data_IF_536781210184
#
_entry.id   IF_536781210184
#
_cell.length_a   1.000
_cell.length_b   1.000
_cell.length_c   1.000
_cell.angle_alpha   90.00
_cell.angle_beta   90.00
_cell.angle_gamma   90.00
#
_symmetry.space_group_name_H-M   'P 1'
#
loop_
_entity.id
_entity.type
_entity.pdbx_description
1 polymer ?
#
# COMPACT_ATOMS: atom_id res chain seq x y z
N UNK A 1 4.97 13.14 16.96
CA UNK A 1 3.84 12.51 16.09
C UNK A 1 5.11 11.90 15.16
N UNK A 2 5.08 10.57 15.17
CA UNK A 2 6.17 9.51 14.05
C UNK A 2 4.90 9.51 13.06
N UNK A 3 4.81 9.52 11.78
CA UNK A 3 3.60 9.21 10.60
C UNK A 3 5.15 8.28 9.83
N UNK A 4 4.18 7.35 9.47
CA UNK A 4 4.80 6.35 8.67
C UNK A 4 3.62 6.22 7.04
N UNK A 5 5.00 6.30 6.36
CA UNK A 5 4.45 6.07 4.48
C UNK A 5 4.98 5.70 4.10
N UNK A 6 3.88 4.50 3.14
CA UNK A 6 4.42 3.88 2.31
C UNK A 6 4.79 4.59 0.94
N UNK A 7 5.92 4.32 0.55
CA UNK A 7 6.31 5.07 -0.34
C UNK A 7 6.33 4.13 -1.90
N UNK A 8 5.98 2.81 -1.72
CA UNK A 8 5.82 1.47 -2.82
C UNK A 8 5.36 2.39 -4.33
N UNK A 9 4.26 3.09 -3.72
CA UNK A 9 3.67 3.68 -5.16
C UNK A 9 4.36 4.57 -5.85
N UNK A 10 5.40 5.35 -6.00
CA UNK A 10 6.23 6.17 -6.31
C UNK A 10 7.47 5.25 -7.37
N UNK A 11 7.01 4.24 -7.17
CA UNK A 11 8.17 3.90 -8.22
C UNK A 11 7.66 2.55 -9.03
N UNK A 12 6.26 1.97 -8.72
CA UNK A 12 5.47 0.98 -9.12
C UNK A 12 4.20 1.64 -10.41
N UNK A 13 3.85 3.02 -9.36
CA UNK A 13 2.49 3.69 -10.72
C UNK A 13 2.68 4.44 -11.30
N UNK A 14 2.23 5.08 -12.33
CA UNK A 14 2.67 6.09 -13.66
C UNK A 14 1.23 6.68 -12.94
N UNK A 15 1.57 8.02 -13.94
CA UNK A 15 0.24 9.21 -14.20
C UNK A 15 -0.37 9.70 -12.90
N UNK A 16 -1.32 9.46 -12.75
CA UNK A 16 -2.23 10.69 -11.36
C UNK A 16 -1.98 10.39 -10.48
N UNK A 17 -1.74 8.55 -9.55
CA UNK A 17 -1.15 8.10 -8.46
C UNK A 17 0.06 8.52 -8.31
N UNK A 18 0.85 8.79 -8.88
CA UNK A 18 2.28 8.96 -9.02
C UNK A 18 2.79 10.25 -8.52
N UNK A 19 1.91 11.24 -9.58
CA UNK A 19 2.11 12.54 -9.45
C UNK A 19 1.16 13.07 -7.74
N UNK A 20 -0.11 12.71 -7.74
CA UNK A 20 -0.77 12.97 -6.52
C UNK A 20 0.46 12.32 -5.18
N UNK A 21 0.90 11.58 -5.00
CA UNK A 21 1.70 11.01 -4.08
C UNK A 21 2.90 11.58 -4.08
N UNK A 22 3.20 12.00 -4.76
CA UNK A 22 4.96 12.65 -4.89
C UNK A 22 4.61 14.15 -4.25
N UNK A 23 3.83 15.10 -5.24
CA UNK A 23 3.23 16.26 -4.67
C UNK A 23 3.12 16.50 -3.00
N UNK A 24 2.23 15.34 -2.58
CA UNK A 24 1.28 15.31 -1.24
C UNK A 24 2.87 15.06 -0.32
N UNK A 25 3.73 14.15 -0.77
CA UNK A 25 5.25 14.28 0.15
C UNK A 25 5.43 15.20 0.33
N UNK A 26 5.94 15.56 -1.04
CA UNK A 26 7.25 17.16 -1.54
C UNK A 26 6.46 18.26 -0.11
N UNK A 27 5.31 18.39 -0.48
CA UNK A 27 4.74 19.35 0.03
C UNK A 27 4.75 19.25 1.20
N UNK A 28 4.30 18.47 1.87
CA UNK A 28 3.79 17.93 3.35
C UNK A 28 5.46 17.80 4.22
N UNK A 29 6.40 17.58 3.44
CA UNK A 29 7.63 17.77 4.14
C UNK A 29 8.31 19.16 3.79
N UNK A 30 7.83 19.87 2.97
CA UNK A 30 8.33 21.04 2.79
C UNK A 30 8.01 22.18 4.12
N UNK A 31 6.48 21.81 4.79
CA UNK A 31 5.77 22.78 5.76
C UNK A 31 5.67 22.10 7.47
N UNK A 32 6.19 21.15 7.00
CA UNK A 32 6.39 20.45 8.50
C UNK A 32 7.67 19.85 8.97
N UNK A 33 8.04 20.60 9.91
CA UNK A 33 9.37 19.98 10.91
C UNK A 33 9.35 19.07 11.90
N UNK A 34 8.31 19.31 12.49
CA UNK A 34 7.61 18.99 14.37
C UNK A 34 7.81 16.95 13.71
N UNK A 35 6.68 16.79 13.29
CA UNK A 35 6.83 15.34 12.74
C UNK A 35 8.13 14.42 12.09
N UNK A 36 7.98 13.39 13.08
CA UNK A 36 9.06 12.43 12.16
C UNK A 36 8.38 11.57 11.03
N UNK A 37 8.81 11.95 10.19
CA UNK A 37 8.34 10.76 8.88
C UNK A 37 9.13 9.44 8.15
N UNK A 38 8.85 8.62 8.83
CA UNK A 38 9.22 7.12 8.32
C UNK A 38 9.20 6.82 6.53
N UNK A 39 9.65 6.89 5.93
CA UNK A 39 9.12 7.00 4.28
C UNK A 39 9.88 5.07 4.50
N UNK A 40 8.61 4.20 3.82
CA UNK A 40 8.88 2.69 3.45
C UNK A 40 9.22 2.84 2.59
N UNK A 41 9.89 2.40 2.29
CA UNK A 41 10.13 1.55 0.44
C UNK A 41 10.14 -0.39 0.97
N UNK A 42 8.50 -0.42 0.17
CA UNK A 42 8.45 -2.31 0.48
C UNK A 42 8.18 -2.99 -0.59
N UNK A 43 8.56 -2.63 -2.01
CA UNK A 43 8.02 -3.74 -3.17
C UNK A 43 8.91 -4.90 -2.80
N UNK A 44 9.99 -5.22 -2.98
CA UNK A 44 10.69 -6.00 -2.28
C UNK A 44 11.80 -5.60 -1.98
N UNK A 45 12.43 -4.86 -1.14
CA UNK A 45 13.69 -4.28 -0.79
C UNK A 45 15.01 -4.36 -2.04
N UNK A 46 14.63 -3.52 -2.79
CA UNK A 46 15.66 -2.86 -4.19
C UNK A 46 15.84 -4.18 -5.21
N UNK A 47 15.36 -4.01 -6.08
CA UNK A 47 15.79 -4.52 -7.42
C UNK A 47 15.85 -3.77 -8.81
N UNK A 48 16.46 -2.56 -8.69
CA UNK A 48 16.59 -1.42 -10.48
C UNK A 48 15.29 -1.08 -10.50
N UNK A 49 14.79 -0.63 -9.47
CA UNK A 49 13.36 -0.08 -9.58
C UNK A 49 13.70 1.99 -9.44
N UNK A 50 13.85 2.72 -9.88
CA UNK A 50 14.14 3.82 -9.64
C UNK A 50 12.85 4.67 -9.91
N UNK A 51 12.65 5.54 -9.13
CA UNK A 51 11.19 6.71 -9.19
C UNK A 51 11.73 7.64 -9.93
N UNK A 52 10.66 7.66 -11.19
CA UNK A 52 10.96 8.71 -12.59
C UNK A 52 11.22 10.04 -11.81
N UNK A 53 10.78 10.40 -10.70
CA UNK A 53 10.90 11.62 -10.15
C UNK A 53 11.59 12.35 -8.89
N UNK A 54 12.52 11.46 -8.64
CA UNK A 54 13.72 11.58 -7.48
C UNK A 54 13.25 10.99 -6.16
N UNK A 55 13.72 10.81 -5.54
CA UNK A 55 13.58 10.80 -4.35
C UNK A 55 14.52 12.07 -3.07
N UNK A 56 15.31 12.26 -3.77
CA UNK A 56 16.41 13.50 -3.38
C UNK A 56 15.06 14.59 -2.89
N UNK A 57 14.40 15.11 -3.07
CA UNK A 57 13.63 16.28 -2.56
C UNK A 57 12.86 15.95 -1.59
N UNK A 58 12.48 14.41 -1.05
CA UNK A 58 11.80 13.92 -0.14
C UNK A 58 12.76 13.99 0.99
N UNK A 59 13.77 13.76 1.25
CA UNK A 59 14.78 14.29 2.28
C UNK A 59 14.97 15.29 3.13
N UNK A 60 15.25 14.49 4.30
CA UNK A 60 14.75 16.12 5.51
C UNK A 60 15.75 15.75 6.86
N UNK A 61 15.89 16.53 7.38
CA UNK A 61 16.27 16.32 8.65
C UNK A 61 15.44 15.62 9.90
N UNK A 62 14.13 15.69 9.93
CA UNK A 62 12.62 14.51 10.31
C UNK A 62 12.53 13.24 9.85
N UNK A 63 12.93 13.09 8.30
CA UNK A 63 13.01 12.31 7.08
C UNK A 63 13.85 11.09 6.99
N UNK A 64 13.53 9.82 7.79
CA UNK A 64 14.06 8.46 7.92
C UNK A 64 13.30 7.56 6.56
N UNK A 65 13.68 7.28 5.50
CA UNK A 65 13.43 6.20 4.63
C UNK A 65 14.38 5.02 5.08
N UNK A 66 13.30 3.78 4.96
CA UNK A 66 13.55 2.75 5.24
C UNK A 66 13.46 1.80 4.40
N UNK A 67 14.36 0.98 4.22
CA UNK A 67 13.99 -0.20 3.47
C UNK A 67 14.96 -1.62 3.70
N UNK A 68 14.74 -2.81 3.03
CA UNK A 68 15.55 -3.70 3.40
C UNK A 68 15.47 -5.21 2.77
N UNK A 69 16.51 -5.54 2.56
CA UNK A 69 16.31 -7.01 1.58
C UNK A 69 15.79 -8.01 2.27
N UNK A 70 14.20 -8.30 2.22
CA UNK A 70 13.48 -9.76 2.12
C UNK A 70 14.35 -10.66 1.08
N UNK A 71 15.02 -11.64 1.21
CA UNK A 71 15.38 -12.46 0.51
C UNK A 71 13.99 -13.15 -0.32
N UNK A 72 13.95 -12.56 -1.56
CA UNK A 72 12.90 -12.56 -2.33
C UNK A 72 12.83 -14.35 -3.69
N UNK A 73 12.74 -15.19 -2.57
CA UNK A 73 12.40 -16.78 -3.14
C UNK A 73 11.33 -16.43 -3.92
N UNK A 74 11.30 -16.11 -5.48
CA UNK A 74 10.75 -16.74 -6.25
C UNK A 74 9.91 -17.97 -6.07
N UNK A 75 8.18 -18.05 -5.62
CA UNK A 75 7.63 -19.23 -6.43
C UNK A 75 7.20 -18.99 -7.44
N UNK A 76 7.63 -19.93 -8.89
CA UNK A 76 7.39 -19.57 -9.70
C UNK A 76 6.06 -19.78 -10.01
N UNK A 77 5.36 -18.57 -10.06
CA UNK A 77 3.92 -18.26 -10.40
C UNK A 77 3.70 -18.29 -11.73
N UNK A 78 4.43 -18.66 -12.76
CA UNK A 78 4.25 -18.92 -13.99
C UNK A 78 3.58 -20.80 -14.78
N UNK A 79 3.48 -21.48 -13.90
CA UNK A 79 2.85 -22.23 -13.90
C UNK A 79 1.46 -22.71 -13.87
N UNK A 80 1.03 -23.29 -15.07
CA UNK A 80 -0.50 -23.65 -15.50
C UNK A 80 -0.80 -24.48 -15.20
N UNK A 81 -1.70 -25.64 -14.84
CA UNK A 81 -2.01 -26.50 -15.04
C UNK A 81 -2.33 -27.16 -13.74
N UNK A 82 -2.42 -29.41 -13.93
CA UNK A 82 -1.71 -29.97 -12.15
C UNK A 82 -0.96 -29.72 -11.51
N UNK A 83 0.21 -29.29 -12.25
CA UNK A 83 1.72 -29.09 -11.65
C UNK A 83 1.22 -28.02 -10.36
N UNK A 84 0.35 -26.85 -10.87
CA UNK A 84 0.06 -25.44 -10.43
C UNK A 84 -0.44 -25.88 -8.94
N UNK A 85 -1.59 -27.10 -8.67
CA UNK A 85 -2.21 -27.45 -7.99
C UNK A 85 -1.77 -27.84 -6.62
N UNK A 86 -0.86 -28.82 -7.13
CA UNK A 86 0.41 -29.66 -6.32
C UNK A 86 1.15 -28.82 -5.53
N UNK A 87 2.24 -27.84 -6.71
CA UNK A 87 2.68 -26.47 -6.36
C UNK A 87 1.76 -25.64 -5.05
N UNK A 88 0.65 -25.26 -4.99
CA UNK A 88 -0.26 -24.23 -4.27
C UNK A 88 0.23 -25.24 -2.90
N UNK A 89 -0.37 -26.51 -3.02
CA UNK A 89 -0.60 -27.01 -1.25
C UNK A 89 0.85 -27.58 -1.02
N UNK A 90 2.11 -28.13 -1.69
CA UNK A 90 3.39 -27.91 -1.17
C UNK A 90 3.84 -26.93 -1.13
N UNK A 91 3.70 -25.78 -1.35
CA UNK A 91 4.26 -24.39 -1.27
C UNK A 91 3.48 -23.70 -0.50
N UNK A 92 2.06 -23.74 0.34
CA UNK A 92 1.28 -23.38 1.15
C UNK A 92 1.98 -23.08 2.45
N UNK A 93 2.63 -24.00 3.05
CA UNK A 93 3.27 -23.74 4.55
C UNK A 93 4.50 -22.59 4.03
N UNK A 94 5.49 -22.72 3.00
CA UNK A 94 6.28 -21.70 2.57
C UNK A 94 5.43 -20.46 2.47
N UNK A 95 4.38 -20.12 1.91
CA UNK A 95 4.13 -18.95 1.63
C UNK A 95 3.33 -18.55 2.63
N UNK A 96 2.69 -18.88 3.81
CA UNK A 96 2.10 -18.54 5.28
C UNK A 96 3.68 -18.09 6.08
N UNK A 97 4.79 -19.38 5.59
CA UNK A 97 6.24 -18.39 6.67
C UNK A 97 6.29 -17.38 6.02
N UNK A 98 6.21 -17.00 4.74
CA UNK A 98 6.84 -16.01 4.18
C UNK A 98 5.86 -14.60 4.28
N UNK A 99 4.73 -14.72 4.38
CA UNK A 99 3.90 -13.57 4.72
C UNK A 99 4.13 -13.79 6.34
N UNK A 100 4.19 -14.25 7.24
CA UNK A 100 4.69 -14.03 8.86
C UNK A 100 5.67 -13.40 9.03
N UNK A 101 6.87 -13.66 8.48
CA UNK A 101 8.21 -13.21 8.21
C UNK A 101 7.97 -11.57 7.82
N UNK A 102 7.44 -11.27 6.64
CA UNK A 102 7.20 -10.19 6.14
C UNK A 102 6.54 -9.26 7.02
N UNK A 103 5.12 -9.76 7.41
CA UNK A 103 4.78 -9.00 8.81
C UNK A 103 5.46 -8.62 9.81
N UNK A 104 6.39 -9.26 10.23
CA UNK A 104 7.03 -9.03 11.72
C UNK A 104 8.39 -8.18 11.19
N UNK A 105 8.55 -8.68 9.84
CA UNK A 105 9.60 -7.48 9.68
C UNK A 105 9.12 -5.79 9.39
N UNK A 106 8.19 -5.56 8.98
CA UNK A 106 7.11 -4.83 8.50
C UNK A 106 6.47 -3.98 10.15
N UNK A 107 6.29 -5.07 10.71
CA UNK A 107 5.53 -4.68 12.88
C UNK A 107 7.21 -4.05 13.24
N UNK A 108 8.20 -4.76 12.62
CA UNK A 108 9.50 -3.82 13.71
C UNK A 108 9.96 -2.80 13.14
N UNK A 109 10.08 -2.69 11.70
CA UNK A 109 10.32 -1.50 11.16
C UNK A 109 9.26 -0.16 11.41
N UNK A 110 8.36 -0.69 11.67
CA UNK A 110 7.00 0.42 11.50
C UNK A 110 7.00 0.66 13.41
N UNK A 111 7.70 -0.08 14.04
CA UNK A 111 7.11 0.15 15.56
C UNK A 111 7.26 1.48 15.81
N UNK A 112 6.41 1.84 16.37
CA UNK A 112 6.10 2.99 17.13
C UNK A 112 5.86 4.41 16.68
N UNK A 113 5.36 3.91 15.51
CA UNK A 113 4.76 4.77 14.25
C UNK A 113 3.35 4.83 15.21
N UNK A 114 2.85 6.33 15.07
CA UNK A 114 1.61 7.12 15.58
C UNK A 114 0.66 6.87 14.36
N UNK A 115 0.64 7.15 13.29
CA UNK A 115 -0.14 6.88 11.81
C UNK A 115 0.54 6.29 11.30
N UNK A 116 -0.18 5.26 10.27
CA UNK A 116 0.28 4.31 9.07
C UNK A 116 -0.21 4.92 8.09
N UNK A 117 0.30 5.90 7.17
CA UNK A 117 -0.31 5.65 5.54
C UNK A 117 -0.30 4.63 4.54
N UNK A 118 -0.87 3.32 4.26
CA UNK A 118 -0.17 2.47 3.22
C UNK A 118 -0.68 3.68 1.82
N UNK A 119 -0.52 2.83 0.77
CA UNK A 119 -0.55 3.22 -0.54
C UNK A 119 -0.99 2.10 -0.83
N UNK A 120 -1.95 1.86 -2.36
CA UNK A 120 -2.69 1.44 -3.34
C UNK A 120 -1.81 -0.27 -3.43
N UNK A 121 -0.49 -0.41 -2.91
CA UNK A 121 0.41 -1.35 -3.66
C UNK A 121 0.25 -1.96 -2.74
N UNK A 122 0.62 -1.97 -1.18
CA UNK A 122 0.43 -2.65 -0.66
C UNK A 122 -0.63 -2.31 0.86
N UNK A 123 -1.50 -3.66 1.46
CA UNK A 123 -1.93 -3.61 2.57
C UNK A 123 -1.60 -4.04 3.94
N UNK A 124 -1.25 -3.25 4.71
CA UNK A 124 -0.66 -3.74 5.40
C UNK A 124 -1.10 -2.84 6.65
N UNK A 125 -1.67 -3.25 7.81
CA UNK A 125 -1.79 -2.53 8.98
C UNK A 125 -0.98 -2.62 10.33
N UNK A 126 -0.47 -1.71 10.74
CA UNK A 126 0.53 -1.47 11.87
C UNK A 126 -0.32 -1.66 13.24
N UNK A 127 0.42 -2.27 14.31
CA UNK A 127 -0.26 -2.73 15.29
C UNK A 127 -0.20 -1.26 16.01
N UNK A 128 -0.96 -0.72 17.05
CA UNK A 128 -0.83 0.42 18.05
C UNK A 128 -0.71 1.50 16.84
N UNK A 129 -1.02 1.35 15.74
CA UNK A 129 -0.71 2.86 14.84
C UNK A 129 -2.25 3.22 14.50
N UNK A 130 -2.39 4.56 14.21
CA UNK A 130 -3.99 4.53 13.22
C UNK A 130 -3.52 4.04 11.66
N UNK A 131 -4.14 3.49 10.86
CA UNK A 131 -4.41 2.96 9.80
C UNK A 131 -4.83 4.03 8.71
N UNK A 132 -4.05 4.89 8.10
CA UNK A 132 -4.85 5.20 6.72
C UNK A 132 -4.61 5.04 5.22
N UNK A 133 -5.76 4.46 4.81
CA UNK A 133 -5.43 3.91 2.92
C UNK A 133 -6.15 5.50 2.42
N UNK A 134 -5.22 5.74 0.97
CA UNK A 134 -6.18 6.13 0.30
C UNK A 134 -6.95 5.39 -0.91
N UNK A 135 -8.06 5.68 -1.30
CA UNK A 135 -8.63 4.96 -2.24
C UNK A 135 -8.32 5.98 -3.44
N UNK A 136 -8.26 5.50 -4.35
CA UNK A 136 -8.18 6.17 -5.99
C UNK A 136 -9.47 5.66 -6.88
N UNK A 137 -9.67 4.93 -6.99
CA UNK A 137 -10.81 4.41 -8.10
C UNK A 137 -11.75 3.08 -7.19
N UNK A 138 -13.35 3.34 -7.63
CA UNK A 138 -13.87 2.38 -7.51
C UNK A 138 -14.73 1.38 -9.08
N UNK A 139 -14.67 1.89 -10.31
CA UNK A 139 -14.39 1.51 -11.17
C UNK A 139 -14.78 -0.17 -11.64
N UNK A 140 -13.80 -0.87 -10.93
CA UNK A 140 -13.55 -2.33 -11.66
C UNK A 140 -14.35 -2.67 -10.94
N UNK A 141 -14.78 -2.21 -9.36
CA UNK A 141 -15.75 -2.65 -8.70
C UNK A 141 -17.27 -2.38 -9.01
N UNK A 142 -17.58 -1.28 -9.15
CA UNK A 142 -18.77 -0.50 -10.14
C UNK A 142 -19.04 -0.95 -11.40
N UNK A 143 -18.21 -1.05 -12.32
CA UNK A 143 -18.36 -1.58 -13.92
C UNK A 143 -17.57 -2.64 -13.87
N UNK A 144 -17.74 -3.81 -13.52
CA UNK A 144 -17.07 -4.85 -14.17
C UNK A 144 -16.75 -4.96 -15.41
N UNK A 145 -17.82 -5.44 -16.02
CA UNK A 145 -17.78 -5.38 -17.46
C UNK A 145 -16.77 -4.14 -18.39
N UNK A 146 -16.18 -3.52 -17.84
CA UNK A 146 -15.11 -3.01 -18.64
C UNK A 146 -14.05 -3.24 -17.69
N UNK A 147 -13.82 -3.93 -17.20
CA UNK A 147 -12.33 -4.33 -16.32
C UNK A 147 -12.23 -6.11 -16.35
N UNK A 148 -11.00 -6.84 -16.41
CA UNK A 148 -10.84 -7.89 -16.48
C UNK A 148 -11.05 -8.43 -15.03
N UNK A 149 -11.08 -9.58 -15.11
CA UNK A 149 -11.87 -10.04 -13.57
C UNK A 149 -10.39 -9.88 -12.49
N UNK A 150 -9.83 -10.14 -13.60
CA UNK A 150 -8.70 -10.07 -12.38
C UNK A 150 -8.08 -8.27 -11.52
N UNK A 151 -8.21 -7.59 -12.58
CA UNK A 151 -8.68 -6.24 -11.69
C UNK A 151 -9.45 -6.04 -11.12
N UNK A 152 -10.78 -6.27 -10.95
CA UNK A 152 -11.94 -6.30 -10.42
C UNK A 152 -11.76 -6.84 -9.13
N UNK A 153 -11.24 -8.54 -8.79
CA UNK A 153 -10.94 -8.94 -7.79
C UNK A 153 -9.99 -8.13 -7.20
N UNK A 154 -8.85 -7.83 -7.50
CA UNK A 154 -7.71 -7.31 -6.98
C UNK A 154 -8.63 -6.05 -6.25
N UNK A 155 -9.15 -5.43 -6.61
CA UNK A 155 -9.94 -4.20 -6.58
C UNK A 155 -10.91 -4.25 -5.16
N UNK A 156 -11.49 -5.31 -5.36
CA UNK A 156 -12.50 -5.55 -4.27
C UNK A 156 -12.02 -6.13 -3.23
N UNK A 157 -10.65 -6.63 -3.14
CA UNK A 157 -9.88 -7.21 -2.16
C UNK A 157 -9.52 -6.09 -1.34
N UNK A 158 -9.09 -5.09 -2.31
CA UNK A 158 -8.14 -3.51 -2.07
C UNK A 158 -9.44 -2.55 -1.00
N UNK A 159 -10.70 -2.67 -1.69
CA UNK A 159 -11.86 -2.16 -0.74
C UNK A 159 -12.21 -2.62 0.21
N UNK A 160 -12.16 -3.99 0.39
CA UNK A 160 -12.51 -5.08 1.37
C UNK A 160 -11.43 -4.62 2.78
N UNK A 161 -9.77 -4.39 2.40
CA UNK A 161 -9.28 -4.31 3.50
C UNK A 161 -9.27 -2.76 4.08
N UNK A 162 -9.81 -1.87 3.17
CA UNK A 162 -9.83 -0.32 3.41
C UNK A 162 -11.05 -0.11 4.48
N UNK A 163 -12.10 -1.29 3.97
CA UNK A 163 -13.92 -0.86 4.46
C UNK A 163 -13.49 -1.59 5.97
N UNK A 164 -12.62 -3.00 6.43
CA UNK A 164 -12.82 -3.51 7.23
C UNK A 164 -11.71 -3.09 8.60
N UNK A 165 -10.26 -3.06 7.52
CA UNK A 165 -9.22 -3.15 8.20
C UNK A 165 -8.15 -1.58 8.80
N UNK A 166 -8.56 -0.56 7.58
CA UNK A 166 -8.30 1.05 7.86
C UNK A 166 -9.30 1.49 9.18
N UNK A 167 -8.39 2.54 9.67
CA UNK A 167 -9.04 3.47 11.08
C UNK A 167 -9.44 4.56 9.91
N UNK A 168 -9.09 4.81 8.99
CA UNK A 168 -9.03 5.73 8.02
C UNK A 168 -9.42 5.89 6.49
N UNK A 169 -9.61 6.35 5.71
CA UNK A 169 -9.87 6.47 4.47
C UNK A 169 -9.56 7.60 3.53
N UNK A 170 -8.83 8.21 2.82
CA UNK A 170 -8.62 9.26 2.23
C UNK A 170 -9.57 8.84 0.97
N UNK A 171 -10.64 10.12 0.32
CA UNK A 171 -11.57 9.92 -0.81
C UNK A 171 -10.47 11.44 -1.62
N UNK A 172 -10.01 11.03 -2.94
CA UNK A 172 -9.44 12.24 -3.56
C UNK A 172 -10.41 12.83 -4.04
N UNK A 173 -11.80 12.51 -4.32
CA UNK A 173 -12.79 13.17 -4.75
C UNK A 173 -13.98 13.30 -3.58
N UNK A 174 -14.83 14.29 -3.73
CA UNK A 174 -16.28 14.37 -3.34
C UNK A 174 -17.39 13.21 -4.33
N UNK A 175 -16.78 12.65 -5.33
CA UNK A 175 -17.25 11.16 -5.89
C UNK A 175 -16.97 10.54 -5.38
N UNK A 176 -15.43 10.08 -5.04
CA UNK A 176 -14.90 8.65 -4.43
C UNK A 176 -15.82 8.59 -3.07
N UNK A 177 -15.81 9.33 -2.54
CA UNK A 177 -16.37 9.67 -0.84
C UNK A 177 -18.14 9.20 -1.13
N UNK A 178 -18.94 10.09 -2.04
CA UNK A 178 -20.27 9.19 -2.26
C UNK A 178 -19.84 8.19 -2.64
N UNK A 179 -19.44 7.60 -3.62
CA UNK A 179 -19.37 5.97 -3.99
C UNK A 179 -18.90 5.19 -3.15
N UNK A 180 -18.00 5.48 -2.05
CA UNK A 180 -17.67 4.92 -1.09
C UNK A 180 -18.85 4.00 0.27
N UNK A 181 -19.39 5.94 -0.03
CA UNK A 181 -20.68 5.34 1.49
C UNK A 181 -21.77 4.79 0.50
N UNK A 182 -22.24 5.08 -0.67
CA UNK A 182 -23.26 4.44 -1.76
C UNK A 182 -22.99 3.02 -1.94
N UNK A 183 -21.87 2.70 -2.32
CA UNK A 183 -21.74 1.17 -2.75
C UNK A 183 -21.30 0.50 -2.12
N UNK A 184 -19.98 1.10 -0.97
CA UNK A 184 -20.04 -0.36 0.04
C UNK A 184 -20.32 -0.15 1.20
N UNK A 185 -21.22 1.24 1.74
CA UNK A 185 -21.93 1.03 2.84
C UNK A 185 -20.73 1.87 4.33
N UNK A 186 -19.66 2.59 3.44
CA UNK A 186 -18.53 2.94 4.29
C UNK A 186 -19.07 4.12 5.32
N UNK A 187 -18.91 4.28 6.48
CA UNK A 187 -19.72 5.13 7.06
C UNK A 187 -19.00 6.55 7.00
N UNK A 188 -18.98 7.90 6.88
CA UNK A 188 -18.56 9.02 6.46
C UNK A 188 -17.92 9.54 7.42
N UNK A 189 -17.92 9.53 8.49
CA UNK A 189 -16.81 9.85 9.27
C UNK A 189 -15.49 9.05 9.32
N UNK A 190 -15.31 7.89 8.63
CA UNK A 190 -14.64 7.02 8.30
C UNK A 190 -13.31 7.37 7.17
N UNK A 191 -14.48 8.11 6.99
CA UNK A 191 -13.53 8.97 4.85
C UNK A 191 -13.65 10.56 5.46
#
# INVERSE_FOLDING_TARGET
>A
MKIGVDITALYINRAGILTYSYNLLKHLLAIDRETQYLLLDYVPVRRNLVCPLGLEVLRGPNVRVVGGHLPWFCLPQKERGAAYQWNRLALWPWARWREAQRTAYLQAVLNGVDVFHSSDVMQCTVAGARNVVTVWDLTPVLFPKWHTPSIARLQQAKLGFAKDEADHIIAISYSTKRDLTTHLSIPADKI
#
